data_IF_134019026092
#
_entry.id   IF_134019026092
#
_cell.length_a   1.000
_cell.length_b   1.000
_cell.length_c   1.000
_cell.angle_alpha   90.00
_cell.angle_beta   90.00
_cell.angle_gamma   90.00
#
_symmetry.space_group_name_H-M   'P 1'
#
loop_
_entity.id
_entity.type
_entity.pdbx_description
1 polymer ?
#
# COMPACT_ATOMS: atom_id res chain seq x y z
N UNK A 1 -22.28 5.18 3.35
CA UNK A 1 -21.56 4.97 2.39
C UNK A 1 -20.63 3.95 2.16
N UNK A 2 -20.04 3.57 2.88
CA UNK A 2 -19.36 2.26 3.20
C UNK A 2 -20.14 0.41 2.86
N UNK A 3 -21.20 0.52 2.91
CA UNK A 3 -22.24 -0.03 2.88
C UNK A 3 -22.54 -0.32 1.42
N UNK A 4 -22.78 0.87 0.84
CA UNK A 4 -23.33 1.18 -0.41
C UNK A 4 -22.02 0.42 -1.46
N UNK A 5 -20.60 0.67 -1.05
CA UNK A 5 -19.68 0.53 -1.75
C UNK A 5 -19.16 -1.31 -1.53
N UNK A 6 -19.45 -1.95 -0.44
CA UNK A 6 -19.52 -3.24 -0.37
C UNK A 6 -20.87 -4.20 -1.30
N UNK A 7 -21.80 -3.14 -1.15
CA UNK A 7 -22.85 -3.38 -2.10
C UNK A 7 -22.10 -3.72 -3.11
N UNK A 8 -21.69 -2.40 -3.93
CA UNK A 8 -21.17 -2.68 -5.40
C UNK A 8 -20.47 -3.80 -5.63
N UNK A 9 -19.80 -3.89 -5.13
CA UNK A 9 -18.81 -5.17 -5.16
C UNK A 9 -19.38 -6.29 -4.89
N UNK A 10 -19.95 -6.62 -3.85
CA UNK A 10 -21.34 -7.78 -3.75
C UNK A 10 -22.09 -7.59 -5.12
N UNK A 11 -23.00 -6.78 -5.28
CA UNK A 11 -24.12 -6.58 -6.53
C UNK A 11 -23.29 -7.18 -7.63
N UNK A 12 -21.82 -6.78 -7.74
CA UNK A 12 -21.29 -7.21 -9.06
C UNK A 12 -20.82 -8.41 -9.29
N UNK A 13 -20.53 -8.73 -8.20
CA UNK A 13 -20.46 -10.42 -8.05
C UNK A 13 -21.71 -10.97 -8.04
N UNK A 14 -22.66 -10.55 -7.50
CA UNK A 14 -24.04 -11.14 -7.56
C UNK A 14 -24.72 -11.50 -9.02
N UNK A 15 -24.64 -9.95 -9.91
CA UNK A 15 -24.73 -10.39 -11.70
C UNK A 15 -23.83 -10.72 -12.32
N UNK A 16 -22.84 -11.59 -12.02
CA UNK A 16 -21.49 -12.27 -12.57
C UNK A 16 -22.02 -13.94 -11.98
N UNK A 17 -22.61 -14.02 -11.33
CA UNK A 17 -23.22 -15.43 -10.67
C UNK A 17 -24.43 -15.83 -10.46
N UNK A 18 -25.41 -16.29 -10.94
CA UNK A 18 -26.26 -16.68 -10.34
C UNK A 18 -26.62 -17.87 -9.73
N UNK A 19 -27.66 -17.56 -8.71
CA UNK A 19 -27.42 -18.53 -7.51
C UNK A 19 -27.26 -19.97 -7.36
N UNK A 20 -26.28 -20.74 -7.41
CA UNK A 20 -26.35 -21.67 -6.91
C UNK A 20 -25.58 -22.39 -5.51
N UNK A 21 -25.69 -22.71 -4.07
CA UNK A 21 -24.94 -23.14 -3.19
C UNK A 21 -23.87 -22.95 -2.78
N UNK A 22 -23.17 -22.35 -3.49
CA UNK A 22 -21.70 -22.55 -3.31
C UNK A 22 -21.18 -21.00 -2.64
N UNK A 23 -20.13 -21.43 -1.57
CA UNK A 23 -19.40 -20.26 -1.53
C UNK A 23 -18.39 -19.54 -2.84
N UNK A 24 -18.81 -18.25 -2.49
CA UNK A 24 -17.77 -17.18 -3.78
C UNK A 24 -16.42 -17.34 -2.75
N UNK A 25 -15.38 -17.83 -3.47
CA UNK A 25 -14.08 -17.92 -3.19
C UNK A 25 -13.12 -16.79 -3.77
N UNK A 26 -12.63 -15.81 -2.93
CA UNK A 26 -11.95 -15.02 -2.67
C UNK A 26 -10.22 -14.88 -2.57
N UNK A 27 -9.21 -14.87 -3.05
CA UNK A 27 -7.91 -14.93 -3.25
C UNK A 27 -7.63 -13.44 -2.99
N UNK A 28 -7.12 -13.50 -1.94
CA UNK A 28 -6.05 -12.22 -1.65
C UNK A 28 -4.72 -11.85 -1.72
N UNK A 29 -4.14 -10.93 -2.44
CA UNK A 29 -2.67 -10.92 -2.48
C UNK A 29 -2.26 -9.98 -2.35
N UNK A 30 -1.68 -9.94 -1.51
CA UNK A 30 -1.00 -8.54 -0.48
C UNK A 30 0.53 -8.71 -0.20
N UNK A 31 1.27 -7.90 -0.27
CA UNK A 31 2.63 -7.96 -0.25
C UNK A 31 3.09 -7.52 2.11
N UNK A 32 3.82 -8.16 2.20
CA UNK A 32 3.33 -8.37 3.84
C UNK A 32 4.12 -6.99 4.74
N UNK A 33 3.95 -5.83 3.64
CA UNK A 33 4.01 -4.24 4.42
C UNK A 33 3.02 -3.42 4.97
N UNK A 34 3.22 -3.22 5.99
CA UNK A 34 1.94 -2.80 7.27
C UNK A 34 1.12 -1.73 6.38
N UNK A 35 1.70 -0.81 5.54
CA UNK A 35 0.61 0.00 4.82
C UNK A 35 -0.12 -0.31 3.73
N UNK A 36 0.29 -1.73 3.01
CA UNK A 36 -0.31 -2.17 2.21
C UNK A 36 -1.05 -3.51 2.43
N UNK A 37 -1.35 -4.13 3.37
CA UNK A 37 -1.27 -5.01 4.79
C UNK A 37 -3.10 -4.66 5.09
N UNK A 38 -2.73 -3.93 6.14
CA UNK A 38 -3.43 -3.46 7.18
C UNK A 38 -4.76 -2.92 6.36
N UNK A 39 -4.45 -2.06 5.39
CA UNK A 39 -5.70 -1.41 4.73
C UNK A 39 -6.54 -2.45 3.84
N UNK A 40 -6.25 -3.34 2.97
CA UNK A 40 -6.45 -4.19 2.78
C UNK A 40 -7.18 -4.79 3.36
N UNK A 41 -6.78 -5.96 4.44
CA UNK A 41 -7.61 -6.82 5.74
C UNK A 41 -8.75 -5.76 6.13
N UNK A 42 -8.32 -4.48 6.59
CA UNK A 42 -9.57 -4.08 7.16
C UNK A 42 -10.52 -3.67 6.02
N UNK A 43 -10.55 -3.10 5.03
CA UNK A 43 -11.39 -3.44 3.89
C UNK A 43 -12.48 -4.49 3.60
N UNK A 44 -11.58 -6.28 3.78
CA UNK A 44 -12.37 -7.10 4.16
C UNK A 44 -12.53 -7.47 4.87
N UNK A 45 -12.43 -7.56 6.21
CA UNK A 45 -12.55 -7.97 7.63
C UNK A 45 -14.36 -8.02 7.81
N UNK A 46 -15.10 -7.42 7.32
CA UNK A 46 -16.41 -7.15 7.16
C UNK A 46 -17.31 -9.05 6.45
N UNK A 47 -16.50 -9.07 5.52
CA UNK A 47 -16.73 -10.03 4.42
C UNK A 47 -16.37 -11.82 5.08
N UNK A 48 -15.23 -11.36 5.71
CA UNK A 48 -15.24 -12.73 6.85
C UNK A 48 -16.71 -13.25 7.67
N UNK A 49 -17.65 -12.53 8.00
CA UNK A 49 -18.63 -12.51 8.56
C UNK A 49 -19.38 -12.80 7.72
N UNK A 50 -19.01 -12.95 6.93
CA UNK A 50 -20.56 -13.41 5.74
C UNK A 50 -20.40 -14.95 5.21
N UNK A 51 -21.29 -15.95 5.68
CA UNK A 51 -21.12 -17.58 4.97
C UNK A 51 -20.80 -17.23 3.77
N UNK A 52 -21.43 -16.55 2.55
CA UNK A 52 -21.56 -15.89 1.20
C UNK A 52 -19.60 -16.66 0.91
N UNK A 53 -18.92 -15.85 1.62
CA UNK A 53 -17.45 -16.18 1.01
C UNK A 53 -16.55 -16.86 1.69
N UNK A 54 -15.56 -17.43 0.84
CA UNK A 54 -14.43 -17.75 1.40
C UNK A 54 -13.09 -17.55 1.32
N UNK A 55 -12.74 -16.61 1.66
CA UNK A 55 -11.32 -15.52 2.17
C UNK A 55 -10.08 -15.97 2.14
N UNK A 56 -9.18 -16.71 1.48
CA UNK A 56 -7.59 -17.13 1.35
C UNK A 56 -7.25 -15.63 1.23
N UNK A 57 -5.83 -15.49 1.83
CA UNK A 57 -4.95 -14.82 1.94
C UNK A 57 -3.25 -15.19 1.67
N UNK A 58 -3.00 -14.46 0.24
CA UNK A 58 -1.07 -14.83 0.12
C UNK A 58 -0.56 -13.69 0.34
N UNK A 59 0.26 -13.66 1.67
CA UNK A 59 1.31 -12.66 1.92
C UNK A 59 2.23 -13.41 2.33
N UNK A 60 3.16 -12.61 2.59
CA UNK A 60 4.21 -13.16 3.18
C UNK A 60 4.33 -13.85 4.79
N UNK A 61 5.23 -14.39 5.17
CA UNK A 61 5.34 -15.79 6.30
C UNK A 61 5.16 -14.96 7.14
N UNK A 62 6.25 -13.59 7.51
CA UNK A 62 6.51 -12.86 8.89
C UNK A 62 4.82 -12.49 9.08
N UNK A 63 4.01 -11.77 7.97
CA UNK A 63 2.28 -11.72 8.47
C UNK A 63 1.39 -12.65 8.75
N UNK A 64 1.62 -13.60 8.81
CA UNK A 64 0.79 -14.85 8.65
C UNK A 64 0.03 -15.08 10.27
N UNK A 65 0.89 -14.84 11.18
CA UNK A 65 -0.07 -14.81 12.91
C UNK A 65 -1.22 -14.00 12.84
N UNK A 66 -0.40 -12.31 12.91
CA UNK A 66 -1.39 -11.19 12.59
C UNK A 66 -2.31 -11.08 11.87
N UNK A 67 -2.91 -11.99 10.70
CA UNK A 67 -3.94 -11.86 9.69
C UNK A 67 -4.78 -13.41 10.02
N UNK A 68 -3.63 -14.59 10.88
CA UNK A 68 -5.07 -15.15 11.35
C UNK A 68 -5.42 -14.72 12.43
N UNK A 69 -5.31 -14.30 13.25
CA UNK A 69 -5.85 -13.21 14.65
C UNK A 69 -6.83 -12.61 13.65
N UNK A 70 -6.76 -11.95 12.83
CA UNK A 70 -7.81 -10.72 12.17
C UNK A 70 -9.21 -12.08 11.57
N UNK A 71 -8.61 -13.69 11.46
CA UNK A 71 -9.88 -14.13 11.11
C UNK A 71 -9.76 -14.86 9.64
N UNK A 72 -8.55 -14.43 8.80
CA UNK A 72 -7.91 -14.71 7.45
C UNK A 72 -7.48 -16.03 7.23
N UNK A 73 -7.58 -17.07 6.89
CA UNK A 73 -6.94 -17.92 6.03
C UNK A 73 -6.10 -17.82 5.19
N UNK A 74 -4.61 -17.91 5.73
CA UNK A 74 -3.68 -17.59 5.47
C UNK A 74 -2.32 -18.38 4.32
N UNK A 75 -2.28 -18.39 3.44
CA UNK A 75 -1.35 -19.39 2.54
C UNK A 75 -0.08 -18.44 2.47
N UNK A 76 1.18 -18.94 2.97
CA UNK A 76 2.14 -17.84 2.64
C UNK A 76 2.62 -18.17 1.63
N UNK A 77 3.25 -17.22 0.72
CA UNK A 77 4.02 -17.55 -0.29
C UNK A 77 5.39 -16.64 0.28
N UNK A 78 6.78 -17.71 -0.39
CA UNK A 78 7.76 -17.03 -0.55
C UNK A 78 8.63 -17.32 0.83
N UNK A 79 8.03 -18.67 1.51
CA UNK A 79 8.16 -19.22 2.80
C UNK A 79 9.70 -19.63 2.98
N UNK A 80 10.58 -19.39 1.98
CA UNK A 80 12.31 -19.97 2.51
C UNK A 80 12.81 -18.37 1.98
N UNK A 81 12.20 -17.32 1.85
CA UNK A 81 12.78 -15.78 1.67
C UNK A 81 11.82 -14.93 2.60
N UNK A 82 12.15 -15.17 3.51
CA UNK A 82 11.27 -14.48 5.13
C UNK A 82 11.86 -13.03 4.75
N UNK A 83 12.59 -12.59 4.25
CA UNK A 83 12.96 -11.29 4.19
C UNK A 83 13.32 -10.23 3.17
N UNK A 84 12.67 -11.21 1.99
CA UNK A 84 13.00 -10.67 0.53
C UNK A 84 11.73 -9.31 0.08
N UNK A 85 10.83 -9.32 0.37
CA UNK A 85 10.19 -8.57 0.66
C UNK A 85 10.48 -7.26 0.86
N UNK A 86 11.24 -7.35 1.83
CA UNK A 86 11.79 -6.32 3.09
C UNK A 86 13.17 -5.54 2.12
N UNK A 87 13.84 -6.33 1.85
CA UNK A 87 15.02 -6.51 0.93
C UNK A 87 15.09 -5.51 -0.22
N UNK A 88 14.00 -5.65 -0.79
CA UNK A 88 13.50 -5.18 -2.08
C UNK A 88 12.66 -3.96 -2.04
N UNK A 89 12.11 -4.07 -1.09
CA UNK A 89 11.87 -2.80 -0.36
C UNK A 89 12.48 -1.31 0.29
N UNK A 90 13.12 -2.26 0.97
CA UNK A 90 14.22 -1.36 2.28
C UNK A 90 15.53 -0.95 1.14
N UNK A 91 15.98 -0.57 0.06
CA UNK A 91 17.19 0.04 -0.76
C UNK A 91 18.14 0.50 0.55
N UNK A 92 18.86 0.80 1.05
CA UNK A 92 19.52 1.42 1.59
C UNK A 92 20.97 1.94 1.11
N UNK A 93 20.66 2.88 -0.27
CA UNK A 93 21.28 3.61 -0.89
C UNK A 93 20.58 4.53 -1.89
N UNK A 94 22.02 5.62 -2.70
CA UNK A 94 21.37 7.05 -2.86
C UNK A 94 21.33 6.01 -4.15
N UNK A 95 20.02 6.91 -4.93
CA UNK A 95 19.44 6.39 -6.11
C UNK A 95 20.01 6.79 -7.67
N UNK A 96 20.74 5.53 -7.73
CA UNK A 96 21.54 5.87 -8.93
C UNK A 96 21.10 5.17 -10.40
N UNK A 97 21.27 5.65 -11.24
CA UNK A 97 20.58 4.35 -12.63
C UNK A 97 20.65 2.95 -12.39
N UNK A 98 22.20 2.52 -11.80
CA UNK A 98 22.56 1.41 -12.33
C UNK A 98 21.41 1.08 -10.84
N UNK A 99 21.83 0.87 -9.26
CA UNK A 99 20.90 0.60 -8.21
C UNK A 99 19.31 0.40 -8.35
N UNK A 100 19.06 1.76 -9.00
CA UNK A 100 17.39 1.91 -9.79
C UNK A 100 17.52 0.17 -10.72
N UNK A 101 17.95 -0.05 -11.91
CA UNK A 101 18.30 -1.03 -12.47
C UNK A 101 18.29 -2.06 -11.74
N UNK A 102 18.78 -2.39 -10.64
CA UNK A 102 19.34 -3.62 -9.96
C UNK A 102 18.25 -4.00 -9.10
N UNK A 103 17.40 -3.06 -8.16
CA UNK A 103 16.60 -2.88 -7.67
C UNK A 103 15.06 -3.29 -8.43
N UNK A 104 14.52 -3.23 -9.02
CA UNK A 104 13.79 -3.13 -10.04
C UNK A 104 13.61 -4.56 -11.12
N UNK A 105 15.28 -4.97 -11.33
CA UNK A 105 15.38 -6.71 -11.82
C UNK A 105 15.04 -7.43 -10.37
N UNK A 106 15.35 -7.41 -9.36
CA UNK A 106 15.47 -7.96 -8.21
C UNK A 106 13.09 -7.97 -8.09
N UNK A 107 13.12 -6.96 -8.07
CA UNK A 107 11.74 -7.12 -7.94
C UNK A 107 10.81 -7.87 -9.38
N UNK A 108 11.42 -7.48 -10.39
CA UNK A 108 10.70 -8.78 -11.13
C UNK A 108 10.66 -10.43 -11.15
N UNK A 109 12.65 -10.60 -10.36
CA UNK A 109 12.75 -11.81 -10.14
C UNK A 109 11.98 -12.27 -8.73
N UNK A 110 11.09 -11.53 -8.19
CA UNK A 110 10.34 -11.94 -7.10
C UNK A 110 9.03 -11.74 -7.69
N UNK A 111 8.43 -10.98 -8.79
CA UNK A 111 7.09 -11.09 -9.21
C UNK A 111 7.20 -12.41 -9.83
N UNK A 112 8.06 -12.61 -10.23
CA UNK A 112 7.84 -14.09 -11.39
C UNK A 112 7.78 -15.56 -10.33
N UNK A 113 8.68 -15.28 -8.91
CA UNK A 113 8.12 -16.39 -8.48
C UNK A 113 6.94 -16.63 -7.36
N UNK A 114 6.77 -15.30 -7.15
CA UNK A 114 5.18 -15.35 -6.40
C UNK A 114 4.17 -16.05 -7.51
N UNK A 115 4.39 -15.24 -8.86
CA UNK A 115 3.68 -15.75 -10.09
C UNK A 115 3.58 -17.36 -10.28
N UNK A 116 4.74 -18.20 -10.49
CA UNK A 116 4.90 -19.40 -10.65
C UNK A 116 4.29 -20.13 -8.88
N UNK A 117 4.11 -19.61 -8.04
CA UNK A 117 3.01 -19.94 -6.84
C UNK A 117 2.12 -19.56 -7.08
N UNK A 118 1.19 -18.53 -7.30
CA UNK A 118 0.08 -18.75 -7.89
C UNK A 118 -0.40 -19.41 -8.76
N UNK A 119 0.02 -19.77 -9.67
CA UNK A 119 -0.35 -20.29 -11.00
C UNK A 119 -0.47 -21.75 -10.11
N UNK A 120 0.60 -22.08 -10.21
CA UNK A 120 0.64 -23.38 -8.98
C UNK A 120 -0.92 -23.75 -8.52
N UNK A 121 -1.50 -23.14 -7.39
CA UNK A 121 -2.16 -23.16 -6.37
C UNK A 121 -3.57 -23.10 -6.83
N UNK A 122 -3.40 -21.65 -7.89
CA UNK A 122 -4.61 -21.45 -8.73
C UNK A 122 -5.30 -22.54 -9.29
N UNK A 123 -4.32 -23.40 -10.17
CA UNK A 123 -4.44 -24.30 -11.22
C UNK A 123 -5.39 -25.57 -10.17
N UNK A 124 -4.68 -25.79 -8.67
CA UNK A 124 -5.70 -26.85 -7.78
C UNK A 124 -6.83 -26.11 -7.38
N UNK A 125 -6.64 -25.23 -6.78
CA UNK A 125 -7.96 -24.56 -6.14
C UNK A 125 -8.49 -23.07 -6.48
N UNK A 126 -8.92 -23.10 -7.64
CA UNK A 126 -9.01 -21.75 -8.22
C UNK A 126 -10.34 -20.97 -7.54
N UNK A 127 -9.78 -19.61 -7.81
CA UNK A 127 -10.61 -18.63 -6.60
C UNK A 127 -11.84 -18.08 -8.08
N UNK A 128 -12.74 -17.85 -7.66
CA UNK A 128 -14.17 -16.98 -8.41
C UNK A 128 -13.28 -15.67 -8.71
N UNK A 129 -12.81 -14.64 -8.11
CA UNK A 129 -12.25 -13.50 -7.72
C UNK A 129 -11.23 -13.26 -7.40
N UNK A 130 -9.96 -12.61 -7.30
CA UNK A 130 -8.93 -12.14 -7.07
C UNK A 130 -8.87 -10.73 -7.04
N UNK A 131 -8.06 -10.28 -5.48
CA UNK A 131 -8.02 -8.92 -4.98
C UNK A 131 -6.41 -8.90 -4.99
N UNK A 132 -5.86 -7.68 -5.44
CA UNK A 132 -4.37 -7.75 -5.39
C UNK A 132 -4.46 -6.58 -5.18
N UNK A 133 -3.16 -6.51 -4.01
CA UNK A 133 -2.68 -5.01 -3.99
C UNK A 133 -1.71 -4.18 -5.33
N UNK A 134 -2.00 -3.31 -5.49
CA UNK A 134 -1.08 -2.57 -6.35
C UNK A 134 0.21 -2.18 -6.37
N UNK A 135 1.18 -3.00 -5.73
CA UNK A 135 2.26 -3.44 -5.43
C UNK A 135 2.52 -4.72 -5.89
N UNK A 136 1.26 -5.48 -5.91
CA UNK A 136 1.49 -7.08 -5.90
C UNK A 136 1.67 -7.51 -7.59
N UNK A 137 2.09 -7.00 -8.24
CA UNK A 137 1.73 -7.21 -9.57
C UNK A 137 1.10 -8.94 -10.24
N UNK A 138 2.11 -9.59 -9.42
CA UNK A 138 1.94 -11.35 -9.77
C UNK A 138 0.16 -11.40 -9.88
N UNK A 139 -0.15 -11.14 -8.79
CA UNK A 139 -1.95 -11.13 -8.41
C UNK A 139 -2.71 -11.17 -9.54
N UNK A 140 -2.47 -9.89 -9.66
CA UNK A 140 -3.42 -9.54 -11.21
C UNK A 140 -2.73 -10.14 -12.59
N UNK A 141 -1.30 -10.20 -12.85
CA UNK A 141 -0.85 -10.95 -13.86
C UNK A 141 -1.32 -12.15 -13.85
N UNK A 142 -1.44 -13.09 -13.02
CA UNK A 142 -1.48 -14.86 -12.88
C UNK A 142 -3.25 -14.63 -12.93
N UNK A 143 -3.59 -13.69 -12.88
CA UNK A 143 -5.39 -13.70 -12.70
C UNK A 143 -5.93 -13.54 -14.07
N UNK A 144 -4.95 -12.49 -15.01
CA UNK A 144 -5.47 -12.10 -16.34
C UNK A 144 -4.71 -13.31 -17.18
N UNK A 145 -3.42 -14.20 -16.65
CA UNK A 145 -3.13 -15.56 -17.50
C UNK A 145 -3.76 -16.43 -17.43
N UNK A 146 -4.48 -16.87 -16.60
CA UNK A 146 -5.91 -17.94 -16.05
C UNK A 146 -7.10 -17.47 -16.23
N UNK A 147 -7.65 -16.19 -16.90
CA UNK A 147 -8.84 -15.53 -17.05
C UNK A 147 -9.58 -15.43 -15.87
N UNK A 148 -9.26 -15.32 -14.82
CA UNK A 148 -9.75 -14.87 -13.41
C UNK A 148 -10.08 -13.32 -13.20
N UNK A 149 -11.53 -12.61 -12.98
CA UNK A 149 -11.45 -11.76 -12.77
C UNK A 149 -10.99 -11.32 -11.69
N UNK A 150 -10.86 -9.80 -11.71
CA UNK A 150 -9.70 -9.50 -10.56
C UNK A 150 -9.63 -7.91 -10.03
N UNK A 151 -9.68 -7.49 -8.84
CA UNK A 151 -9.55 -6.39 -8.09
C UNK A 151 -8.53 -5.90 -7.79
N UNK A 152 -7.88 -4.03 -7.98
CA UNK A 152 -6.85 -3.70 -7.33
C UNK A 152 -7.31 -2.97 -6.50
N UNK A 153 -6.65 -3.25 -5.21
CA UNK A 153 -6.84 -2.57 -4.00
C UNK A 153 -5.70 -1.49 -4.09
N UNK A 154 -5.81 -0.03 -3.67
CA UNK A 154 -4.76 0.91 -3.87
C UNK A 154 -4.80 1.66 -2.28
N UNK A 155 -3.86 1.24 -1.96
CA UNK A 155 -3.06 2.29 -0.17
C UNK A 155 -2.82 3.54 -0.12
N UNK A 156 -2.19 3.52 -1.46
CA UNK A 156 -1.85 4.97 -1.89
C UNK A 156 -1.66 5.24 -3.34
N UNK A 157 -2.47 6.33 -3.55
CA UNK A 157 -2.52 7.01 -4.88
C UNK A 157 -1.41 7.44 -5.38
N UNK A 158 -0.15 7.62 -5.31
CA UNK A 158 1.03 8.09 -5.55
C UNK A 158 1.82 7.80 -6.83
N UNK A 159 1.11 6.48 -6.80
CA UNK A 159 1.32 5.44 -8.08
C UNK A 159 0.52 5.13 -9.74
N UNK A 160 -0.30 5.40 -9.23
CA UNK A 160 -1.41 5.88 -10.86
C UNK A 160 -1.15 7.04 -11.27
N UNK A 161 -1.58 6.91 -13.02
CA UNK A 161 -1.29 7.93 -13.84
C UNK A 161 -2.58 8.43 -13.21
N UNK A 162 -2.66 9.83 -13.39
CA UNK A 162 -4.34 10.67 -13.47
C UNK A 162 -4.01 11.66 -14.90
N UNK A 163 -5.38 12.15 -15.36
CA UNK A 163 -5.24 13.54 -16.31
C UNK A 163 -4.57 14.54 -15.55
N UNK A 164 -5.20 15.12 -14.41
CA UNK A 164 -4.81 16.23 -13.73
C UNK A 164 -4.22 16.28 -12.29
N UNK A 165 -3.64 16.98 -11.41
CA UNK A 165 -2.64 17.42 -10.30
C UNK A 165 -1.51 16.72 -10.50
N UNK A 166 -0.83 16.88 -9.28
CA UNK A 166 0.65 16.35 -9.28
C UNK A 166 1.17 15.01 -10.29
N UNK A 167 1.83 14.72 -11.01
CA UNK A 167 2.30 13.80 -11.66
C UNK A 167 2.71 12.68 -10.75
N UNK A 168 2.32 11.24 -10.83
CA UNK A 168 2.84 10.28 -9.94
C UNK A 168 4.19 9.96 -10.08
N UNK A 169 4.71 9.40 -8.67
CA UNK A 169 5.94 9.12 -8.21
C UNK A 169 6.65 10.72 -8.29
N UNK A 170 6.25 12.57 -8.41
CA UNK A 170 6.66 12.91 -7.77
C UNK A 170 6.14 13.98 -6.43
N UNK A 171 7.12 13.94 -5.65
CA UNK A 171 6.15 14.61 -4.33
C UNK A 171 6.90 16.71 -4.18
N UNK A 172 5.92 16.60 -3.44
CA UNK A 172 5.99 18.31 -2.99
C UNK A 172 5.29 19.05 -4.01
N UNK A 173 4.44 18.58 -4.84
CA UNK A 173 3.97 19.57 -5.38
C UNK A 173 2.02 19.57 -4.95
N UNK A 174 1.68 21.13 -4.71
CA UNK A 174 0.32 21.16 -4.16
C UNK A 174 -0.42 21.43 -5.67
N UNK A 175 -1.69 22.38 -4.91
CA UNK A 175 -2.48 22.11 -6.40
C UNK A 175 -1.71 23.99 -6.78
N UNK A 176 -1.75 23.75 -8.03
CA UNK A 176 -1.46 24.85 -8.99
C UNK A 176 -2.10 25.89 -8.79
N UNK A 177 -1.14 26.84 -8.18
CA UNK A 177 -1.45 28.36 -8.03
C UNK A 177 -1.64 29.59 -9.17
N UNK A 178 -0.85 28.77 -10.39
CA UNK A 178 -0.45 30.02 -11.66
C UNK A 178 -0.26 28.93 -13.16
N UNK A 179 -0.62 29.48 -14.22
CA UNK A 179 -0.43 28.40 -14.97
C UNK A 179 0.77 28.00 -15.45
N UNK A 180 2.08 28.30 -14.79
CA UNK A 180 3.02 27.77 -14.83
C UNK A 180 3.53 26.41 -14.38
N UNK A 181 2.91 27.13 -13.12
CA UNK A 181 2.82 25.26 -12.44
C UNK A 181 1.84 24.02 -12.65
N UNK A 182 0.62 24.66 -13.56
CA UNK A 182 0.03 23.84 -14.28
C UNK A 182 0.61 23.07 -15.12
N UNK A 183 1.41 23.75 -16.23
CA UNK A 183 2.32 23.40 -17.04
C UNK A 183 3.47 22.29 -16.62
N UNK A 184 4.10 22.59 -15.26
CA UNK A 184 4.93 22.29 -14.84
C UNK A 184 4.55 20.82 -14.38
N UNK A 185 2.96 20.67 -13.84
CA UNK A 185 2.86 19.23 -13.48
C UNK A 185 2.57 18.71 -14.51
N UNK A 186 1.95 19.54 -15.63
CA UNK A 186 1.46 18.75 -17.00
C UNK A 186 2.71 18.10 -17.59
N UNK A 187 3.80 18.77 -17.81
CA UNK A 187 5.04 18.16 -18.43
C UNK A 187 5.56 16.99 -17.33
N UNK A 188 5.42 16.86 -16.49
CA UNK A 188 5.78 16.04 -15.13
C UNK A 188 5.30 14.90 -15.27
N UNK A 189 4.10 14.98 -15.48
CA UNK A 189 3.10 13.89 -16.17
C UNK A 189 3.75 12.75 -17.64
N UNK A 190 4.05 13.92 -18.50
CA UNK A 190 4.11 13.47 -19.77
C UNK A 190 6.11 12.56 -19.56
N UNK A 191 6.50 13.51 -18.39
CA UNK A 191 7.97 12.80 -18.27
C UNK A 191 7.82 11.61 -17.34
N UNK A 192 6.87 11.19 -16.79
CA UNK A 192 6.55 10.15 -15.48
C UNK A 192 6.56 8.71 -16.78
N UNK A 193 5.48 9.02 -17.59
CA UNK A 193 4.79 8.27 -18.49
C UNK A 193 5.88 7.81 -19.92
N UNK A 194 6.75 8.96 -20.04
CA UNK A 194 7.92 8.27 -21.06
C UNK A 194 8.64 7.69 -20.47
N UNK A 195 9.29 7.65 -18.83
CA UNK A 195 9.97 6.77 -18.18
C UNK A 195 9.53 5.10 -17.81
N UNK A 196 8.23 5.59 -17.23
CA UNK A 196 7.51 4.17 -17.40
C UNK A 196 7.66 3.29 -18.95
N UNK A 197 6.89 3.89 -19.95
CA UNK A 197 7.93 3.33 -21.28
C UNK A 197 9.03 2.78 -21.69
N UNK A 198 10.08 3.84 -21.16
CA UNK A 198 11.63 3.78 -21.24
C UNK A 198 11.72 2.02 -20.35
N UNK A 199 11.41 2.31 -19.25
CA UNK A 199 11.40 1.21 -17.85
C UNK A 199 10.99 -0.58 -18.26
N UNK A 200 9.55 -0.26 -19.03
CA UNK A 200 9.07 -1.36 -19.26
C UNK A 200 9.68 -2.28 -20.67
N UNK A 201 10.24 -0.78 -21.71
CA UNK A 201 10.66 -1.23 -22.98
C UNK A 201 12.19 -2.00 -22.60
N UNK A 202 13.47 -1.74 -21.80
CA UNK A 202 14.48 -2.02 -20.91
C UNK A 202 14.06 -3.80 -20.32
N UNK A 203 13.14 -3.72 -19.87
CA UNK A 203 12.73 -4.59 -19.00
C UNK A 203 11.63 -5.79 -19.50
N UNK A 204 11.46 -5.30 -20.94
CA UNK A 204 10.48 -6.51 -21.73
C UNK A 204 10.55 -8.33 -21.73
N UNK A 205 12.01 -8.23 -21.90
CA UNK A 205 12.29 -9.80 -21.73
C UNK A 205 11.66 -10.79 -20.72
N UNK A 206 12.11 -10.07 -19.53
CA UNK A 206 11.52 -10.50 -18.32
C UNK A 206 9.95 -10.81 -18.13
N UNK A 207 9.63 -9.28 -18.78
CA UNK A 207 7.88 -9.23 -18.70
C UNK A 207 6.90 -10.04 -19.84
N UNK A 208 7.74 -11.16 -20.34
CA UNK A 208 7.08 -11.49 -22.27
C UNK A 208 6.34 -12.65 -21.63
N UNK A 209 6.58 -13.26 -20.28
CA UNK A 209 5.55 -14.50 -20.03
C UNK A 209 4.31 -13.92 -20.27
N UNK A 210 3.84 -12.83 -19.74
CA UNK A 210 2.73 -12.36 -19.29
C UNK A 210 2.16 -11.22 -20.53
N UNK A 211 2.61 -11.40 -22.02
CA UNK A 211 2.33 -10.34 -23.12
C UNK A 211 2.13 -9.58 -22.44
N UNK A 212 2.71 -8.31 -21.71
CA UNK A 212 2.22 -7.32 -21.06
C UNK A 212 2.81 -6.29 -21.71
N UNK A 213 1.41 -4.99 -21.91
CA UNK A 213 1.33 -4.02 -22.70
C UNK A 213 1.09 -2.91 -21.79
N UNK A 214 2.22 -2.17 -21.25
CA UNK A 214 2.47 -0.98 -20.20
C UNK A 214 0.64 -0.68 -19.94
N UNK A 215 0.12 0.17 -21.07
CA UNK A 215 -1.14 0.75 -21.77
C UNK A 215 -2.09 0.24 -22.62
N UNK A 216 -3.35 0.29 -22.19
CA UNK A 216 -4.41 -0.49 -23.17
C UNK A 216 -4.85 0.66 -24.43
N UNK A 217 -5.86 0.54 -24.76
CA UNK A 217 -6.07 1.77 -25.99
C UNK A 217 -6.97 2.45 -25.78
N UNK A 218 -6.97 2.81 -24.51
CA UNK A 218 -7.80 3.91 -23.80
C UNK A 218 -6.80 4.53 -22.78
N UNK A 219 -5.23 4.53 -23.14
CA UNK A 219 -4.09 4.82 -22.77
C UNK A 219 -4.28 4.79 -21.25
N UNK A 220 -4.95 3.73 -20.34
CA UNK A 220 -5.14 3.73 -18.84
C UNK A 220 -3.84 2.35 -18.95
N UNK A 221 -3.22 2.62 -17.69
CA UNK A 221 -2.51 1.24 -17.15
C UNK A 221 -2.62 0.41 -17.29
N UNK A 222 -2.15 -1.08 -17.86
CA UNK A 222 -2.53 -2.14 -17.53
C UNK A 222 -2.23 -2.92 -16.38
N UNK A 223 -1.48 -2.55 -15.72
CA UNK A 223 -1.06 -2.98 -13.99
C UNK A 223 -1.96 -3.43 -13.20
N UNK A 224 -3.11 -2.44 -13.49
CA UNK A 224 -4.30 -1.95 -13.02
C UNK A 224 -5.61 -2.85 -13.09
N UNK A 225 -6.43 -3.40 -12.44
CA UNK A 225 -7.56 -4.35 -13.00
C UNK A 225 -8.70 -3.71 -13.94
N UNK A 226 -9.14 -3.87 -14.87
CA UNK A 226 -9.88 -3.26 -15.88
C UNK A 226 -10.84 -2.85 -15.14
N UNK A 227 -11.49 -3.70 -14.71
CA UNK A 227 -12.55 -3.99 -13.68
C UNK A 227 -13.17 -2.98 -13.03
N UNK A 228 -11.96 -3.00 -11.49
CA UNK A 228 -12.12 -1.70 -10.50
C UNK A 228 -10.75 -1.67 -9.88
N UNK A 229 -10.77 -0.83 -9.71
CA UNK A 229 -9.52 -0.10 -8.66
C UNK A 229 -9.99 0.47 -7.13
N UNK A 230 -9.96 -0.31 -6.28
CA UNK A 230 -10.40 0.00 -5.07
C UNK A 230 -9.35 1.15 -4.63
N UNK A 231 -9.52 2.28 -4.13
CA UNK A 231 -8.57 3.75 -3.52
C UNK A 231 -8.50 3.87 -1.95
N UNK A 232 -7.93 3.06 -1.54
CA UNK A 232 -8.39 3.11 0.47
C UNK A 232 -7.36 4.39 0.63
N UNK A 233 -8.50 5.61 0.98
CA UNK A 233 -8.72 6.84 1.35
C UNK A 233 -9.35 7.41 1.51
N UNK A 234 -9.03 9.01 1.70
CA UNK A 234 -9.83 9.98 1.26
C UNK A 234 -9.93 11.07 -0.04
N UNK A 235 -10.52 11.31 -0.37
CA UNK A 235 -11.04 11.89 -1.59
C UNK A 235 -10.46 13.00 -1.80
N UNK A 236 -10.88 13.63 -0.55
CA UNK A 236 -10.98 14.91 -0.14
C UNK A 236 -9.49 15.94 0.26
N UNK A 237 -8.46 14.36 0.86
CA UNK A 237 -6.94 15.04 0.69
C UNK A 237 -5.87 14.68 -0.52
N UNK A 238 -6.69 14.16 -1.50
CA UNK A 238 -6.10 13.61 -2.84
C UNK A 238 -5.97 15.09 -4.00
N UNK A 239 -4.41 15.60 -4.04
CA UNK A 239 -4.63 16.50 -4.85
C UNK A 239 -5.04 16.02 -6.24
N UNK A 240 -4.61 14.99 -6.96
CA UNK A 240 -4.75 14.18 -8.38
C UNK A 240 -6.45 14.22 -8.43
N UNK A 241 -6.63 14.88 -9.28
CA UNK A 241 -7.84 14.36 -10.35
C UNK A 241 -7.67 13.57 -11.88
N UNK A 242 -9.35 13.02 -12.17
CA UNK A 242 -9.43 12.35 -13.77
C UNK A 242 -8.45 10.80 -13.62
N UNK A 243 -8.77 10.63 -12.27
CA UNK A 243 -8.79 8.82 -12.07
C UNK A 243 -9.86 7.81 -12.93
N UNK A 244 -8.64 7.05 -13.55
CA UNK A 244 -9.94 5.88 -14.28
C UNK A 244 -11.16 5.93 -13.37
N UNK A 245 -12.24 5.84 -14.55
CA UNK A 245 -13.54 6.12 -14.55
C UNK A 245 -14.37 4.45 -13.24
N UNK A 246 -13.35 3.41 -13.26
CA UNK A 246 -13.59 2.14 -12.86
C UNK A 246 -12.59 2.46 -11.13
N UNK A 247 -11.84 3.72 -10.83
CA UNK A 247 -11.43 3.82 -9.90
C UNK A 247 -12.80 4.54 -8.86
N UNK A 248 -12.64 3.92 -8.08
CA UNK A 248 -13.88 3.51 -6.46
C UNK A 248 -12.82 4.32 -5.36
N UNK A 249 -13.47 4.99 -4.58
CA UNK A 249 -13.12 5.55 -3.24
C UNK A 249 -13.59 4.67 -2.17
N UNK A 250 -12.79 4.40 -1.63
CA UNK A 250 -13.52 3.08 -0.83
C UNK A 250 -13.52 3.90 0.72
N UNK A 251 -13.17 5.22 0.79
CA UNK A 251 -12.70 5.48 2.63
C UNK A 251 -11.61 5.25 3.02
N UNK A 252 -10.79 5.44 4.22
CA UNK A 252 -10.43 5.31 4.87
C UNK A 252 -10.75 4.28 6.14
N UNK A 253 -10.28 3.00 6.39
CA UNK A 253 -10.23 1.87 7.57
C UNK A 253 -9.64 2.09 8.64
N UNK A 254 -10.29 2.43 9.55
CA UNK A 254 -9.70 2.32 11.25
C UNK A 254 -8.94 0.70 11.42
N UNK A 255 -8.04 0.85 11.94
CA UNK A 255 -7.28 -0.77 12.44
C UNK A 255 -8.57 -1.52 13.34
N UNK A 256 -9.26 -2.65 12.84
CA UNK A 256 -9.78 -2.89 14.00
C UNK A 256 -9.04 -3.94 14.96
N UNK A 257 -7.25 -3.54 14.47
CA UNK A 257 -6.03 -4.78 15.22
C UNK A 257 -5.86 -4.12 16.45
N UNK A 258 -6.07 -4.27 17.89
CA UNK A 258 -5.63 -3.67 18.79
C UNK A 258 -4.13 -4.51 18.97
N UNK A 259 -3.40 -3.98 18.74
CA UNK A 259 -1.95 -4.99 19.01
C UNK A 259 -1.70 -5.08 20.40
N UNK A 260 -1.42 -5.77 20.86
CA UNK A 260 -1.43 -6.53 22.41
C UNK A 260 0.11 -5.79 22.95
N UNK A 261 0.95 -5.26 22.55
CA UNK A 261 2.32 -4.85 22.84
C UNK A 261 1.52 -3.09 24.01
N UNK A 262 1.71 -3.78 24.36
CA UNK A 262 2.18 -2.40 25.40
C UNK A 262 3.13 -1.43 25.51
N UNK A 263 2.83 -0.35 24.89
CA UNK A 263 3.64 1.00 24.60
C UNK A 263 3.80 2.38 25.70
N UNK A 264 3.86 1.62 27.17
CA UNK A 264 3.62 2.84 27.69
C UNK A 264 4.41 4.11 28.07
N UNK A 265 3.86 5.47 26.96
CA UNK A 265 4.31 6.50 26.53
C UNK A 265 3.50 7.25 27.87
N UNK A 266 3.59 7.59 28.64
CA UNK A 266 3.65 8.86 29.54
C UNK A 266 3.25 10.43 29.19
N UNK A 267 2.19 10.77 28.73
CA UNK A 267 2.03 12.46 28.33
C UNK A 267 1.64 13.33 29.35
N UNK A 268 1.92 12.74 30.19
CA UNK A 268 1.55 13.84 31.70
C UNK A 268 2.07 14.80 31.85
N UNK A 269 3.99 14.63 31.55
CA UNK A 269 5.06 15.18 31.91
C UNK A 269 5.24 16.70 30.88
N UNK A 270 4.08 16.26 29.45
CA UNK A 270 3.89 17.15 28.36
C UNK A 270 2.69 17.74 27.96
N UNK A 271 1.76 17.71 29.46
CA UNK A 271 0.39 18.95 29.72
C UNK A 271 0.26 19.76 29.15
N UNK A 272 1.32 20.60 29.38
CA UNK A 272 1.82 21.52 28.68
C UNK A 272 1.75 22.21 27.14
N UNK A 273 2.34 21.42 26.78
CA UNK A 273 3.06 21.83 25.12
C UNK A 273 1.83 21.23 24.69
N UNK A 274 1.68 21.77 23.19
CA UNK A 274 1.33 21.35 21.88
C UNK A 274 1.87 19.92 21.10
N UNK A 275 0.83 19.05 21.09
CA UNK A 275 2.05 17.72 21.60
C UNK A 275 1.81 17.14 19.64
N UNK A 276 2.97 16.92 19.31
CA UNK A 276 3.10 16.81 17.46
C UNK A 276 3.82 15.41 17.10
N UNK A 277 3.11 14.83 16.70
CA UNK A 277 3.45 13.44 16.04
C UNK A 277 4.11 13.35 14.92
N UNK A 278 4.93 13.03 14.79
CA UNK A 278 5.75 12.86 13.59
C UNK A 278 6.21 11.84 13.18
N UNK A 279 6.24 11.20 11.75
CA UNK A 279 6.02 9.59 11.68
C UNK A 279 6.64 9.73 9.82
N UNK A 280 7.45 9.08 9.73
CA UNK A 280 7.51 8.21 7.84
C UNK A 280 6.52 7.19 8.04
N UNK A 281 6.42 6.57 9.04
CA UNK A 281 6.26 4.47 9.03
C UNK A 281 6.86 3.67 9.26
N UNK A 282 6.45 2.95 8.65
CA UNK A 282 7.62 1.55 9.22
C UNK A 282 8.68 0.87 8.04
N UNK A 283 8.17 2.02 6.93
CA UNK A 283 9.21 1.71 5.97
C UNK A 283 10.12 3.16 5.96
N UNK A 284 11.27 3.35 4.90
CA UNK A 284 12.09 4.17 4.44
C UNK A 284 13.02 4.80 5.56
N UNK A 285 14.05 3.44 6.33
CA UNK A 285 15.00 3.23 7.36
C UNK A 285 15.67 4.84 6.72
N UNK A 286 16.36 5.02 6.14
CA UNK A 286 17.33 6.09 5.38
C UNK A 286 16.81 7.73 5.40
N UNK A 287 15.26 7.22 5.36
CA UNK A 287 14.49 8.68 5.50
C UNK A 287 14.67 9.03 6.74
N UNK A 288 14.28 8.42 8.09
CA UNK A 288 14.34 8.59 9.42
C UNK A 288 15.36 9.26 10.22
N UNK A 289 16.31 9.63 9.75
CA UNK A 289 17.72 10.53 10.02
C UNK A 289 17.59 11.74 9.76
N UNK A 290 16.95 12.13 8.36
CA UNK A 290 16.73 13.26 7.79
C UNK A 290 15.28 13.80 8.65
N UNK A 291 14.40 12.88 8.76
CA UNK A 291 13.17 13.17 9.47
C UNK A 291 13.58 14.22 10.75
N UNK A 292 14.28 12.95 11.82
CA UNK A 292 14.59 13.54 13.20
C UNK A 292 15.38 15.03 13.16
N UNK A 293 16.15 14.78 12.24
CA UNK A 293 17.00 16.35 12.18
C UNK A 293 16.40 17.54 11.53
N UNK A 294 15.27 17.11 10.83
CA UNK A 294 14.34 18.65 10.19
C UNK A 294 13.65 18.98 11.55
N UNK A 295 13.27 17.53 12.13
CA UNK A 295 12.40 17.86 13.38
C UNK A 295 12.90 18.73 14.45
N UNK A 296 14.21 18.45 14.71
CA UNK A 296 15.54 19.16 15.90
C UNK A 296 15.19 20.17 15.06
N UNK A 297 15.86 20.96 14.08
CA UNK A 297 14.94 22.33 13.47
C UNK A 297 13.97 22.80 13.88
N UNK A 298 13.00 22.36 13.79
CA UNK A 298 11.64 23.19 13.68
C UNK A 298 11.06 23.50 15.06
N UNK A 299 11.52 22.04 16.29
CA UNK A 299 11.01 22.50 17.58
C UNK A 299 12.21 23.18 18.09
N UNK A 300 13.06 23.73 17.42
CA UNK A 300 14.23 25.16 17.89
C UNK A 300 12.95 26.50 17.89
N UNK A 301 12.17 26.50 16.94
CA UNK A 301 11.65 27.71 16.40
C UNK A 301 9.93 27.25 17.09
N UNK A 302 9.69 26.07 17.81
CA UNK A 302 8.69 26.19 18.71
C UNK A 302 8.73 25.58 20.04
N UNK A 303 9.32 26.27 20.64
CA UNK A 303 9.23 25.77 22.04
C UNK A 303 7.86 25.26 23.14
N UNK A 304 7.07 25.92 22.75
CA UNK A 304 5.61 25.40 22.97
C UNK A 304 5.00 24.29 22.58
N UNK A 305 5.73 23.72 21.92
CA UNK A 305 5.39 22.21 20.96
C UNK A 305 6.10 21.29 21.68
N UNK A 306 5.74 20.06 22.22
CA UNK A 306 6.91 18.95 22.29
C UNK A 306 6.47 17.99 21.07
N UNK A 307 7.36 17.41 20.30
CA UNK A 307 7.84 16.62 18.93
C UNK A 307 7.77 14.99 19.27
N UNK A 308 6.93 14.20 19.30
CA UNK A 308 7.38 12.68 19.68
C UNK A 308 7.58 12.10 17.74
N UNK A 309 8.75 11.61 17.66
CA UNK A 309 9.17 10.95 16.41
C UNK A 309 9.14 9.44 16.50
N UNK A 310 7.96 9.47 15.84
CA UNK A 310 8.19 7.56 16.01
C UNK A 310 8.78 7.07 14.69
N UNK A 311 10.05 5.98 15.06
CA UNK A 311 10.06 5.41 14.23
C UNK A 311 10.00 4.10 13.58
N UNK A 312 8.77 3.78 13.59
CA UNK A 312 7.97 2.89 13.41
C UNK A 312 8.15 1.28 13.54
N UNK A 313 9.34 1.20 14.41
CA UNK A 313 9.55 -0.50 14.71
C UNK A 313 8.55 -1.38 15.78
N UNK A 314 7.90 -1.79 15.33
CA UNK A 314 6.72 -2.36 16.41
C UNK A 314 7.18 -3.51 16.47
N UNK A 315 7.03 -4.50 17.65
CA UNK A 315 7.58 -5.41 17.52
C UNK A 315 9.01 -5.89 18.49
N UNK A 316 9.59 -4.69 19.14
CA UNK A 316 10.73 -4.63 19.73
C UNK A 316 10.42 -3.84 21.28
N UNK A 317 11.60 -4.40 22.19
CA UNK A 317 10.56 -3.54 23.72
C UNK A 317 10.73 -1.89 23.09
N UNK A 318 9.67 -1.16 23.89
CA UNK A 318 9.13 0.29 23.67
C UNK A 318 10.21 0.55 24.55
N UNK A 319 10.45 1.60 23.73
CA UNK A 319 11.87 2.85 24.04
C UNK A 319 11.39 3.75 23.91
N UNK A 320 11.81 5.29 25.06
CA UNK A 320 11.71 6.54 24.56
C UNK A 320 12.68 7.03 24.78
N UNK A 321 13.24 7.73 24.68
CA UNK A 321 14.47 8.69 24.38
C UNK A 321 14.25 10.11 24.33
N UNK A 322 14.55 11.09 25.09
CA UNK A 322 14.23 12.53 25.13
C UNK A 322 15.92 12.98 24.39
N UNK A 323 15.56 13.44 23.41
CA UNK A 323 16.96 13.99 22.47
C UNK A 323 17.42 15.70 22.89
N UNK A 324 16.39 16.11 22.79
CA UNK A 324 15.96 18.05 23.14
C UNK A 324 14.83 17.68 24.49
N UNK A 325 15.10 18.84 25.20
CA UNK A 325 14.44 19.48 25.80
C UNK A 325 12.61 19.23 25.53
N UNK A 326 11.90 19.58 24.53
CA UNK A 326 11.36 18.83 23.24
C UNK A 326 10.84 18.17 22.33
N UNK A 327 11.88 16.89 22.70
CA UNK A 327 11.39 16.01 20.96
C UNK A 327 12.49 14.97 21.97
N UNK A 328 11.13 13.47 21.84
CA UNK A 328 11.22 12.73 22.36
C UNK A 328 11.63 11.58 20.86
N UNK A 329 12.03 10.71 20.61
CA UNK A 329 12.70 9.77 19.86
C UNK A 329 11.77 8.74 20.52
N UNK A 330 10.62 8.11 19.91
CA UNK A 330 9.70 6.77 20.14
C UNK A 330 10.04 5.41 18.76
N UNK A 331 10.19 4.29 19.94
CA UNK A 331 10.34 2.89 19.00
C UNK A 331 9.17 2.85 18.11
N UNK A 332 8.08 2.99 18.39
CA UNK A 332 6.44 2.57 17.93
C UNK A 332 5.61 3.50 19.19
N UNK A 333 4.48 3.94 17.96
CA UNK A 333 3.09 4.16 19.03
C UNK A 333 2.00 4.11 18.02
N UNK A 334 1.20 3.13 19.06
CA UNK A 334 -0.34 3.35 18.64
C UNK A 334 -1.00 4.36 18.27
N UNK A 335 -1.14 4.70 17.27
CA UNK A 335 -1.90 6.07 16.43
C UNK A 335 -3.21 6.30 16.84
N UNK A 336 -3.88 4.94 16.71
CA UNK A 336 -5.32 5.06 17.61
C UNK A 336 -5.44 5.58 19.08
N UNK A 337 -4.27 5.28 19.57
CA UNK A 337 -4.03 5.04 21.20
C UNK A 337 -3.51 6.99 21.56
N UNK A 338 -2.85 7.25 21.24
CA UNK A 338 -2.08 8.37 21.07
C UNK A 338 -2.71 9.13 20.49
N UNK A 339 -2.76 9.56 19.35
CA UNK A 339 -3.04 10.77 18.34
C UNK A 339 -4.60 11.56 19.32
N UNK A 340 -5.38 11.00 19.67
CA UNK A 340 -6.56 11.71 20.13
C UNK A 340 -6.19 12.12 21.10
N UNK A 341 -5.02 12.14 22.23
CA UNK A 341 -4.37 12.77 23.27
C UNK A 341 -3.20 13.99 22.80
N UNK A 342 -3.20 14.24 21.51
CA UNK A 342 -1.74 15.00 21.21
C UNK A 342 -2.69 16.47 20.41
#
# INVERSE_FOLDING_TARGET
>A
MLERTIILVVLFLKICYPRHMRKIKIDVVVVPLSGHLFPTLNLLAPLLKDPLYEIRLFTGPQRKAVAEEMGFQVIPILENCVDEFERVANNEGQLNLISAYRQLSASLDLINAVSDQLVQEWQKNRPDIVIADFITLSGGLVAEELGIPWITTMATQFAIETTDGPPCFFGGMGSPKNPFQSTQQWLGRKVTRLGKRIVTFLLRERLKRYDFKLYNHKNQETIYSPYSILGIGMKELELKSGFPEHYLWVGPFGSSIERAENYPLDLAPYANHKKVLVSCGTQLAWAKDNLLYQTQQLAKAHPDCHFFVTLGFGGQDFQCEEIMDNVSVVSYLPYKEYIPQM
#
